data_IF_952252319255
#
_entry.id   IF_952252319255
#
_cell.length_a   1.000
_cell.length_b   1.000
_cell.length_c   1.000
_cell.angle_alpha   90.00
_cell.angle_beta   90.00
_cell.angle_gamma   90.00
#
_symmetry.space_group_name_H-M   'P 1'
#
loop_
_entity.id
_entity.type
_entity.pdbx_description
1 polymer ?
#
# COMPACT_ATOMS: atom_id res chain seq x y z
N UNK A 1 8.35 25.19 -21.26
CA UNK A 1 7.85 26.04 -20.00
C UNK A 1 8.87 24.73 -18.51
N UNK A 2 8.91 25.54 -18.11
CA UNK A 2 10.35 25.06 -16.67
C UNK A 2 8.95 24.05 -15.95
N UNK A 3 8.65 22.93 -16.34
CA UNK A 3 8.63 21.79 -15.10
C UNK A 3 9.26 21.85 -13.48
N UNK A 4 8.79 22.86 -12.56
CA UNK A 4 9.23 23.08 -11.23
C UNK A 4 8.72 22.33 -10.60
N UNK A 5 9.44 21.65 -9.82
CA UNK A 5 8.91 20.93 -8.48
C UNK A 5 8.31 21.55 -7.71
N UNK A 6 6.60 21.12 -7.56
CA UNK A 6 5.99 21.80 -6.64
C UNK A 6 6.54 21.91 -4.86
N UNK A 7 6.56 22.65 -4.90
CA UNK A 7 7.10 23.39 -2.85
C UNK A 7 5.61 23.00 -2.35
N UNK A 8 5.30 21.59 -1.49
CA UNK A 8 3.74 21.98 -1.22
C UNK A 8 3.60 22.78 0.12
N UNK A 9 2.66 23.48 0.40
CA UNK A 9 1.90 24.55 1.22
C UNK A 9 2.45 23.94 2.83
N UNK A 10 2.67 24.99 3.98
CA UNK A 10 2.99 24.61 5.11
C UNK A 10 2.19 23.84 5.45
N UNK A 11 2.71 22.30 5.47
CA UNK A 11 1.65 21.31 6.60
C UNK A 11 2.25 20.71 7.77
N UNK A 12 1.46 20.03 8.49
CA UNK A 12 2.19 19.01 9.54
C UNK A 12 2.30 18.04 8.87
N UNK A 13 3.50 17.03 8.60
CA UNK A 13 4.29 15.87 8.38
C UNK A 13 3.84 15.19 8.99
N UNK A 14 3.01 13.77 9.32
CA UNK A 14 2.86 12.83 10.05
C UNK A 14 4.39 12.17 10.89
N UNK A 15 5.16 12.17 12.11
CA UNK A 15 5.82 11.76 12.44
C UNK A 15 5.68 9.97 13.02
N UNK A 16 4.71 9.31 12.94
CA UNK A 16 4.61 8.37 13.47
C UNK A 16 3.67 7.66 11.84
N UNK A 17 3.66 6.43 12.36
CA UNK A 17 2.92 5.32 11.22
C UNK A 17 1.52 5.50 12.29
N UNK A 18 0.30 5.51 11.46
CA UNK A 18 -1.01 5.35 11.89
C UNK A 18 -2.35 5.02 11.18
N UNK A 19 -3.08 4.97 12.25
CA UNK A 19 -4.12 3.64 11.24
C UNK A 19 -5.49 5.48 10.25
N UNK A 20 -5.13 6.63 11.34
CA UNK A 20 -5.37 7.56 10.92
C UNK A 20 -5.64 7.77 9.36
N UNK A 21 -6.48 8.40 8.91
CA UNK A 21 -6.92 8.95 7.46
C UNK A 21 -5.15 10.22 7.29
N UNK A 22 -4.48 10.08 6.18
CA UNK A 22 -3.60 10.96 5.69
C UNK A 22 -3.98 12.01 4.34
N UNK A 23 -3.55 12.94 4.04
CA UNK A 23 -3.55 13.66 2.95
C UNK A 23 -2.08 13.61 2.33
N UNK A 24 -1.90 13.66 1.29
CA UNK A 24 -0.99 13.40 0.29
C UNK A 24 -0.51 14.66 -0.53
N UNK A 25 0.61 14.86 -0.38
CA UNK A 25 0.90 15.76 -1.81
C UNK A 25 1.86 15.93 -2.31
N UNK A 26 1.65 15.90 -3.67
CA UNK A 26 2.74 15.55 -4.96
C UNK A 26 3.47 16.95 -5.08
N UNK A 27 4.92 16.18 -5.26
CA UNK A 27 6.01 17.37 -5.99
C UNK A 27 5.93 17.42 -7.37
N UNK A 28 5.13 16.50 -8.62
CA UNK A 28 4.51 17.11 -9.78
C UNK A 28 3.13 17.44 -9.47
N UNK A 29 3.33 18.34 -10.65
CA UNK A 29 1.87 18.30 -11.03
C UNK A 29 0.67 17.32 -11.11
N UNK A 30 -0.28 17.26 -10.83
CA UNK A 30 -1.19 16.21 -11.43
C UNK A 30 -2.09 16.94 -12.34
N UNK A 31 -1.92 16.26 -13.60
CA UNK A 31 -3.02 16.48 -14.22
C UNK A 31 -4.61 17.12 -13.65
N UNK A 32 -5.29 18.16 -13.86
CA UNK A 32 -6.06 19.08 -13.75
C UNK A 32 -7.28 18.07 -14.09
N UNK A 33 -8.87 18.01 -13.05
CA UNK A 33 -9.76 17.18 -13.32
C UNK A 33 -10.10 17.60 -14.75
N UNK A 34 -10.17 18.50 -14.93
CA UNK A 34 -11.07 19.20 -15.99
C UNK A 34 -10.30 18.92 -17.55
N UNK A 35 -8.79 18.90 -17.37
CA UNK A 35 -8.34 18.80 -18.68
C UNK A 35 -8.04 16.86 -18.99
N UNK A 36 -8.48 15.95 -18.17
CA UNK A 36 -8.91 14.57 -18.37
C UNK A 36 -9.22 14.37 -19.40
N UNK A 37 -8.64 13.82 -20.19
CA UNK A 37 -9.25 13.05 -21.64
C UNK A 37 -10.50 11.78 -21.11
N UNK A 38 -11.07 11.28 -22.00
CA UNK A 38 -11.64 10.29 -21.60
C UNK A 38 -11.14 9.05 -21.15
N UNK A 39 -9.65 8.60 -22.11
CA UNK A 39 -8.32 7.69 -21.67
C UNK A 39 -7.67 7.65 -20.50
N UNK A 40 -7.55 8.74 -19.81
CA UNK A 40 -7.39 9.26 -18.91
C UNK A 40 -8.33 8.74 -17.33
N UNK A 41 -9.55 9.50 -17.64
CA UNK A 41 -11.03 8.70 -17.13
C UNK A 41 -11.24 7.10 -16.86
N UNK A 42 -10.41 6.53 -18.14
CA UNK A 42 -11.07 5.00 -18.05
C UNK A 42 -10.04 4.53 -17.45
N UNK A 43 -8.76 4.67 -17.51
CA UNK A 43 -7.38 4.31 -16.40
C UNK A 43 -7.60 4.26 -15.40
N UNK A 44 -8.49 5.30 -14.39
CA UNK A 44 -8.64 5.37 -13.10
C UNK A 44 -9.53 4.18 -12.61
N UNK A 45 -10.36 3.13 -13.39
CA UNK A 45 -10.75 1.78 -13.56
C UNK A 45 -12.30 2.50 -12.79
N UNK A 46 -11.98 3.22 -11.21
CA UNK A 46 -13.09 3.82 -10.65
C UNK A 46 -12.96 5.56 -10.83
N UNK A 47 -14.26 5.93 -11.13
CA UNK A 47 -14.45 7.84 -11.46
C UNK A 47 -14.35 8.12 -10.20
N UNK A 48 -14.40 7.54 -9.13
CA UNK A 48 -14.18 8.48 -7.48
C UNK A 48 -12.42 8.91 -7.56
N UNK A 49 -11.88 8.42 -7.73
CA UNK A 49 -9.95 8.29 -7.92
C UNK A 49 -9.89 9.74 -8.76
N UNK A 50 -10.49 10.25 -9.12
CA UNK A 50 -10.13 11.66 -9.73
C UNK A 50 -9.98 12.28 -9.02
N UNK A 51 -10.39 12.19 -7.70
CA UNK A 51 -10.78 13.30 -6.60
C UNK A 51 -8.72 13.11 -5.79
N UNK A 52 -8.05 12.28 -6.38
CA UNK A 52 -6.83 12.11 -5.46
C UNK A 52 -6.07 12.53 -6.65
N UNK A 53 -5.34 14.02 -6.06
CA UNK A 53 -3.91 14.50 -6.97
C UNK A 53 -3.35 12.73 -6.73
N UNK A 54 -2.64 11.83 -6.44
CA UNK A 54 -1.75 10.69 -6.58
C UNK A 54 -2.82 10.07 -8.02
N UNK A 55 -3.71 9.82 -7.57
CA UNK A 55 -4.13 9.38 -9.09
C UNK A 55 -4.40 9.63 -10.49
N UNK A 56 -4.61 11.20 -10.12
CA UNK A 56 -4.53 12.23 -11.51
C UNK A 56 -2.82 12.58 -11.54
N UNK A 57 -2.15 12.02 -10.81
CA UNK A 57 -0.21 12.33 -11.30
C UNK A 57 -0.12 11.14 -12.20
N UNK A 58 -0.40 9.86 -11.91
CA UNK A 58 -0.54 8.55 -12.55
C UNK A 58 -0.98 8.79 -13.80
N UNK A 59 -2.12 9.34 -13.98
CA UNK A 59 -2.68 9.51 -15.33
C UNK A 59 -1.98 10.06 -16.28
N UNK A 60 -1.04 10.91 -16.11
CA UNK A 60 0.28 11.10 -17.09
C UNK A 60 0.57 9.82 -18.22
N UNK A 61 0.71 8.44 -17.25
CA UNK A 61 0.62 7.50 -18.33
C UNK A 61 -0.63 6.14 -18.36
N UNK A 62 -1.61 6.59 -18.59
CA UNK A 62 -2.90 5.64 -18.29
C UNK A 62 -2.51 4.48 -18.60
N UNK A 63 -2.17 3.93 -19.98
CA UNK A 63 -1.81 2.59 -19.63
C UNK A 63 -1.30 1.66 -18.45
N UNK A 64 0.19 2.18 -17.81
CA UNK A 64 0.70 1.76 -16.55
C UNK A 64 -0.62 1.81 -15.48
N UNK A 65 -1.05 3.21 -15.18
CA UNK A 65 -2.18 3.27 -14.38
C UNK A 65 -3.28 2.24 -14.25
N UNK A 66 -3.81 2.15 -15.71
CA UNK A 66 -4.95 1.21 -15.80
C UNK A 66 -4.22 -0.06 -15.11
N UNK A 67 -3.28 -0.49 -16.09
CA UNK A 67 -2.85 -2.15 -15.44
C UNK A 67 -2.63 -1.81 -14.00
N UNK A 68 -1.99 -1.24 -13.25
CA UNK A 68 -2.01 -0.81 -11.73
C UNK A 68 -2.92 -1.16 -11.23
N UNK A 69 -4.15 -0.59 -11.60
CA UNK A 69 -5.37 -0.03 -10.68
C UNK A 69 -5.76 -1.58 -11.03
N UNK A 70 -5.95 -2.58 -12.18
CA UNK A 70 -6.96 -3.93 -11.98
C UNK A 70 -6.11 -4.96 -11.05
N UNK A 71 -4.13 -4.91 -10.99
CA UNK A 71 -3.60 -5.56 -10.18
C UNK A 71 -4.10 -5.32 -8.89
N UNK A 72 -4.06 -3.94 -8.30
CA UNK A 72 -4.57 -3.38 -6.97
C UNK A 72 -6.17 -3.90 -6.59
N UNK A 73 -6.64 -4.02 -7.64
CA UNK A 73 -8.13 -4.48 -7.20
C UNK A 73 -8.33 -6.03 -7.34
N UNK A 74 -7.57 -6.63 -8.19
CA UNK A 74 -7.27 -8.29 -8.06
C UNK A 74 -6.65 -8.55 -6.57
N UNK A 75 -5.37 -8.00 -6.16
CA UNK A 75 -5.20 -7.89 -5.08
C UNK A 75 -6.02 -8.08 -3.96
N UNK A 76 -6.77 -7.19 -3.87
CA UNK A 76 -7.68 -6.81 -2.74
C UNK A 76 -9.18 -7.25 -2.35
N UNK A 77 -10.27 -7.28 -3.98
CA UNK A 77 -11.42 -7.40 -3.81
C UNK A 77 -11.29 -8.75 -4.70
N UNK A 78 -10.68 -9.53 -4.75
CA UNK A 78 -11.03 -10.76 -5.95
C UNK A 78 -11.88 -11.47 -4.90
N UNK A 79 -12.60 -12.44 -4.91
CA UNK A 79 -13.55 -12.98 -4.04
C UNK A 79 -12.81 -14.55 -3.59
N UNK A 80 -12.25 -14.75 -4.77
CA UNK A 80 -11.68 -15.84 -5.47
C UNK A 80 -10.56 -16.55 -4.69
N UNK A 81 -9.68 -15.63 -4.08
CA UNK A 81 -8.47 -15.55 -3.41
C UNK A 81 -7.90 -16.39 -2.44
N UNK A 82 -7.02 -17.19 -2.76
CA UNK A 82 -6.70 -17.97 -1.54
C UNK A 82 -6.13 -17.38 -0.06
N UNK A 83 -6.15 -16.33 0.14
CA UNK A 83 -5.69 -15.51 1.75
C UNK A 83 -6.73 -15.30 2.14
N UNK A 84 -7.24 -14.58 3.08
CA UNK A 84 -8.54 -13.61 3.66
C UNK A 84 -7.77 -12.06 2.98
N UNK A 85 -9.23 -11.14 3.04
CA UNK A 85 -8.50 -9.99 2.85
C UNK A 85 -7.68 -9.09 3.47
N UNK A 86 -8.19 -9.33 4.97
CA UNK A 86 -7.75 -9.32 6.25
C UNK A 86 -6.05 -9.11 6.15
N UNK A 87 -5.87 -9.88 5.79
CA UNK A 87 -4.00 -10.90 5.49
C UNK A 87 -3.56 -10.23 4.30
N UNK A 88 -4.15 -9.88 3.20
CA UNK A 88 -3.86 -9.74 2.24
C UNK A 88 -3.27 -8.18 2.43
N UNK A 89 -4.26 -7.52 3.22
CA UNK A 89 -3.96 -5.98 3.77
C UNK A 89 -2.85 -5.75 4.72
N UNK A 90 -2.89 -6.79 5.67
CA UNK A 90 -1.50 -7.17 6.42
C UNK A 90 -0.29 -7.37 5.73
N UNK A 91 -0.07 -7.85 4.65
CA UNK A 91 1.06 -8.10 3.47
C UNK A 91 1.46 -6.70 3.46
N UNK A 92 0.74 -5.75 2.55
CA UNK A 92 0.69 -4.37 2.14
C UNK A 92 0.76 -3.24 3.33
N UNK A 93 0.30 -3.57 4.41
CA UNK A 93 0.90 -3.05 5.72
C UNK A 93 1.83 -3.20 6.05
N UNK A 94 2.52 -4.37 6.43
CA UNK A 94 3.81 -4.71 6.41
C UNK A 94 4.98 -3.73 6.08
N UNK A 95 4.92 -4.51 4.39
CA UNK A 95 5.77 -3.91 3.36
C UNK A 95 5.53 -2.66 3.72
N UNK A 96 4.65 -1.54 3.66
CA UNK A 96 4.67 0.23 3.82
C UNK A 96 5.55 0.00 4.83
N UNK A 97 4.85 -0.63 6.38
CA UNK A 97 5.78 -0.14 7.45
C UNK A 97 7.38 -0.03 7.50
N UNK A 98 7.73 -1.83 6.85
CA UNK A 98 9.06 -1.60 6.51
C UNK A 98 10.16 -0.40 5.68
N UNK A 99 9.30 -0.31 4.06
CA UNK A 99 9.65 0.58 3.26
C UNK A 99 9.81 1.91 3.67
N UNK A 100 9.06 2.43 4.70
CA UNK A 100 8.70 3.70 5.41
C UNK A 100 7.76 4.69 4.82
N UNK A 101 6.62 4.28 4.45
CA UNK A 101 5.51 4.62 3.47
C UNK A 101 4.45 4.93 4.43
N UNK A 102 4.81 6.17 4.84
CA UNK A 102 3.28 6.17 6.47
C UNK A 102 1.65 6.31 5.31
N UNK A 103 1.69 7.03 4.30
CA UNK A 103 0.65 6.74 3.57
C UNK A 103 -0.12 5.70 3.53
N UNK A 104 0.70 4.74 3.17
CA UNK A 104 0.18 3.46 2.24
C UNK A 104 0.30 2.50 3.23
N UNK A 105 1.28 2.36 4.72
CA UNK A 105 0.92 1.69 5.86
C UNK A 105 -0.56 2.44 6.94
N UNK A 106 -1.04 3.87 6.59
CA UNK A 106 -1.91 4.10 6.87
C UNK A 106 -3.17 3.37 6.34
N UNK A 107 -3.23 3.34 5.25
CA UNK A 107 -4.31 2.59 4.48
C UNK A 107 -4.66 1.58 4.86
N UNK A 108 -3.67 0.80 4.65
CA UNK A 108 -3.52 -0.84 4.58
C UNK A 108 -3.84 -1.60 6.00
N UNK A 109 -3.33 -0.47 7.02
CA UNK A 109 -3.31 -0.59 7.95
C UNK A 109 -4.75 -0.88 8.67
N UNK A 110 -4.96 0.57 8.36
CA UNK A 110 -7.09 0.80 8.61
C UNK A 110 -7.84 -0.08 8.43
N UNK A 111 -7.45 -0.78 7.41
CA UNK A 111 -8.54 -1.96 6.04
C UNK A 111 -8.02 -3.43 6.82
N UNK A 112 -6.65 -3.59 7.17
CA UNK A 112 -6.10 -5.13 7.82
C UNK A 112 -7.13 -5.01 9.40
N UNK A 113 -6.70 -3.66 10.02
CA UNK A 113 -8.12 -3.94 11.60
C UNK A 113 -9.24 -3.74 10.86
N UNK A 114 -9.68 -3.44 10.51
CA UNK A 114 -11.49 -3.06 10.26
C UNK A 114 -11.81 -5.30 9.87
N UNK A 115 -11.56 -5.49 9.00
CA UNK A 115 -11.20 -6.87 8.08
C UNK A 115 -11.19 -7.95 9.37
N UNK A 116 -10.11 -8.00 9.95
CA UNK A 116 -9.68 -9.09 10.86
C UNK A 116 -10.57 -9.01 12.18
N UNK A 117 -10.74 -7.63 12.58
CA UNK A 117 -11.21 -7.11 13.81
C UNK A 117 -10.08 -7.25 15.20
N UNK A 118 -8.56 -7.38 14.94
CA UNK A 118 -7.42 -7.64 15.58
C UNK A 118 -7.36 -5.89 15.55
N UNK A 119 -7.55 -4.84 16.01
CA UNK A 119 -7.14 -3.45 16.50
C UNK A 119 -5.57 -3.36 17.06
N UNK A 120 -5.34 -4.03 18.26
CA UNK A 120 -4.37 -4.16 18.79
C UNK A 120 -3.09 -4.49 18.17
N UNK A 121 -3.20 -5.41 17.33
CA UNK A 121 -2.28 -6.22 16.56
C UNK A 121 -2.12 -5.42 15.63
N UNK A 122 -2.54 -4.78 14.89
CA UNK A 122 -2.48 -3.95 13.78
C UNK A 122 -1.37 -2.52 14.30
N UNK A 123 -2.23 -2.23 15.68
CA UNK A 123 -1.35 -1.32 16.04
C UNK A 123 0.17 -1.71 16.57
N UNK A 124 -0.09 -2.35 17.39
CA UNK A 124 1.30 -3.41 17.49
C UNK A 124 2.52 -3.46 16.44
N UNK A 125 2.24 -3.57 15.16
CA UNK A 125 2.33 -3.81 14.16
C UNK A 125 3.19 -2.13 13.59
N UNK A 126 2.22 -1.64 13.84
CA UNK A 126 2.25 0.08 13.93
C UNK A 126 3.55 1.01 14.71
N UNK A 127 3.45 0.61 15.88
CA UNK A 127 4.24 1.11 16.90
C UNK A 127 5.46 0.48 17.32
N UNK A 128 5.67 -1.11 17.07
CA UNK A 128 6.81 -1.78 17.56
C UNK A 128 7.61 -2.15 16.21
N UNK A 129 6.99 -2.02 14.97
CA UNK A 129 7.60 -2.11 13.60
C UNK A 129 6.60 -3.68 13.20
N UNK A 130 8.10 -3.88 12.55
CA UNK A 130 7.84 -5.80 11.68
C UNK A 130 8.45 -6.64 12.90
N UNK A 131 8.84 -6.33 13.88
CA UNK A 131 9.01 -7.59 14.33
C UNK A 131 8.43 -7.44 15.37
N UNK A 132 7.16 -6.67 15.60
CA UNK A 132 6.05 -7.10 16.74
C UNK A 132 5.20 -8.60 16.66
N UNK A 133 5.14 -9.15 17.32
CA UNK A 133 4.75 -10.46 17.62
C UNK A 133 2.96 -10.37 17.98
N UNK A 134 2.55 -10.97 16.62
CA UNK A 134 1.33 -10.54 16.05
C UNK A 134 0.47 -12.40 16.25
N UNK A 135 1.34 -13.33 16.96
CA UNK A 135 0.82 -14.52 16.97
C UNK A 135 1.26 -15.39 15.47
N UNK A 136 1.60 -16.90 15.73
CA UNK A 136 2.13 -17.62 14.56
C UNK A 136 1.50 -17.55 13.29
N UNK A 137 0.62 -17.13 12.50
CA UNK A 137 0.01 -16.91 11.94
C UNK A 137 0.56 -15.43 10.90
N UNK A 138 0.34 -14.41 11.91
CA UNK A 138 0.34 -13.21 11.06
C UNK A 138 2.03 -12.77 10.95
N UNK A 139 2.87 -13.30 12.05
CA UNK A 139 3.96 -13.29 12.00
C UNK A 139 4.76 -14.35 11.00
N UNK A 140 4.69 -15.34 10.47
CA UNK A 140 4.59 -16.10 8.87
C UNK A 140 4.49 -14.89 8.11
N UNK A 141 3.39 -14.39 8.26
CA UNK A 141 3.02 -13.33 6.75
C UNK A 141 3.72 -12.02 6.53
N UNK A 142 4.19 -11.09 7.71
CA UNK A 142 4.79 -10.24 8.22
C UNK A 142 6.41 -10.88 7.60
N UNK A 143 6.72 -11.43 8.47
CA UNK A 143 8.18 -11.95 7.52
C UNK A 143 8.69 -12.11 6.53
N UNK A 144 7.44 -13.15 5.63
CA UNK A 144 7.56 -12.66 4.22
C UNK A 144 7.35 -12.18 3.79
N UNK A 145 6.39 -10.93 4.00
CA UNK A 145 6.41 -9.81 2.97
C UNK A 145 7.76 -8.48 3.60
N UNK A 146 8.54 -8.59 4.35
CA UNK A 146 9.68 -8.20 5.08
C UNK A 146 10.35 -8.86 3.64
N UNK A 147 10.73 -9.94 4.00
CA UNK A 147 11.93 -10.61 3.34
C UNK A 147 11.87 -10.75 1.40
N UNK A 148 10.60 -10.75 0.95
CA UNK A 148 10.46 -10.30 -0.49
C UNK A 148 11.03 -8.36 -0.82
N UNK A 149 10.40 -7.81 0.48
CA UNK A 149 10.37 -6.22 0.26
C UNK A 149 11.97 -6.08 0.30
N UNK A 150 13.02 -6.63 1.65
CA UNK A 150 14.12 -6.24 1.77
C UNK A 150 15.14 -5.93 0.33
N UNK A 151 15.91 -5.63 0.31
CA UNK A 151 16.69 -5.12 -1.08
C UNK A 151 18.55 -5.60 -0.78
N UNK A 152 19.24 -6.56 -1.59
CA UNK A 152 18.59 -7.67 -2.44
C UNK A 152 17.11 -8.49 -1.53
N UNK A 153 16.94 -8.84 -2.45
CA UNK A 153 15.59 -10.08 -1.89
C UNK A 153 16.18 -10.84 -0.91
N UNK A 154 15.66 -11.06 0.03
CA UNK A 154 15.99 -12.13 1.25
C UNK A 154 14.74 -13.22 1.42
N UNK A 155 13.77 -13.38 0.27
CA UNK A 155 13.16 -14.32 0.45
C UNK A 155 13.18 -16.12 -0.06
N UNK A 156 12.99 -16.74 0.72
CA UNK A 156 13.71 -17.96 0.05
C UNK A 156 12.56 -19.10 0.90
N UNK A 157 13.19 -20.10 -0.06
CA UNK A 157 12.18 -21.62 -0.24
C UNK A 157 11.58 -21.80 2.19
N UNK A 158 12.62 -21.68 3.27
CA UNK A 158 12.29 -21.14 4.43
C UNK A 158 10.84 -20.28 4.49
N UNK A 159 10.86 -19.28 3.67
CA UNK A 159 9.69 -18.53 4.24
C UNK A 159 8.53 -19.11 3.48
N UNK A 160 8.48 -19.92 2.27
CA UNK A 160 7.40 -20.75 2.08
C UNK A 160 7.51 -22.31 3.26
N UNK A 161 7.86 -22.79 3.43
CA UNK A 161 7.66 -23.71 4.41
C UNK A 161 7.17 -22.90 6.11
N UNK A 162 7.97 -21.97 6.28
CA UNK A 162 6.97 -21.15 7.43
C UNK A 162 5.31 -20.71 7.21
N UNK A 163 5.53 -20.28 6.11
CA UNK A 163 4.07 -20.08 5.49
C UNK A 163 3.05 -21.18 5.65
N UNK A 164 3.59 -22.56 4.97
CA UNK A 164 3.06 -23.64 4.90
C UNK A 164 2.10 -24.13 6.43
N UNK A 165 3.44 -24.03 7.57
CA UNK A 165 3.53 -24.33 8.69
C UNK A 165 2.31 -23.67 9.52
N UNK A 166 2.22 -22.04 8.77
CA UNK A 166 1.22 -21.21 9.91
C UNK A 166 -0.36 -21.63 8.86
N UNK A 167 -0.65 -22.82 7.87
CA UNK A 167 -1.37 -23.50 7.47
C UNK A 167 -2.28 -22.45 6.28
N UNK A 168 -1.27 -21.67 5.65
CA UNK A 168 -1.38 -21.13 4.26
C UNK A 168 -1.22 -22.50 2.78
N UNK A 169 -2.10 -22.36 1.87
CA UNK A 169 -2.12 -23.09 0.71
C UNK A 169 -1.37 -22.35 -0.33
N UNK A 170 -1.30 -23.10 -1.73
CA UNK A 170 -0.07 -22.29 -2.26
C UNK A 170 -0.23 -21.11 -2.74
N UNK A 171 -2.45 -21.23 -2.87
CA UNK A 171 -2.94 -19.73 -3.81
C UNK A 171 -2.98 -18.46 -2.52
N UNK A 172 -2.87 -18.81 -1.47
CA UNK A 172 -2.60 -17.84 0.21
C UNK A 172 -1.38 -17.12 0.06
N UNK A 173 -0.60 -18.36 0.04
CA UNK A 173 1.42 -17.62 -0.29
C UNK A 173 1.34 -17.29 -1.75
N UNK A 174 0.66 -17.36 -2.27
CA UNK A 174 0.92 -16.63 -3.98
C UNK A 174 0.42 -15.02 -3.48
N UNK A 175 -1.05 -15.23 -2.97
CA UNK A 175 -1.16 -13.65 -2.36
C UNK A 175 -0.29 -13.18 -1.79
N UNK A 176 0.04 -13.12 -0.86
CA UNK A 176 1.28 -12.85 0.24
C UNK A 176 2.10 -11.99 -0.61
N UNK A 177 2.73 -13.21 -1.51
CA UNK A 177 3.74 -12.71 -2.37
C UNK A 177 3.28 -11.56 -3.09
N UNK A 178 2.38 -11.59 -4.24
CA UNK A 178 1.56 -10.64 -4.61
C UNK A 178 1.45 -9.55 -4.12
N UNK A 179 0.21 -9.17 -2.82
CA UNK A 179 0.37 -8.32 -2.20
C UNK A 179 2.07 -7.08 -1.55
N UNK A 180 2.68 -8.31 -1.06
CA UNK A 180 4.27 -7.71 -0.73
C UNK A 180 4.50 -7.39 -1.99
N UNK A 181 4.50 -7.81 -3.03
CA UNK A 181 5.81 -7.15 -4.21
C UNK A 181 4.49 -5.96 -4.72
N UNK A 182 3.40 -6.04 -4.59
CA UNK A 182 2.82 -4.87 -5.42
C UNK A 182 3.35 -3.75 -4.67
N UNK A 183 2.43 -3.62 -3.29
CA UNK A 183 3.20 -2.89 -2.36
C UNK A 183 4.44 -2.16 -2.04
N UNK A 184 5.66 -2.60 -2.47
CA UNK A 184 7.36 -2.63 -2.73
C UNK A 184 7.21 -1.71 -3.71
N UNK A 185 6.59 -1.89 -4.99
CA UNK A 185 6.60 -1.13 -5.69
C UNK A 185 5.99 0.29 -5.80
N UNK A 186 4.08 0.00 -5.50
CA UNK A 186 3.77 1.21 -4.79
C UNK A 186 4.38 2.11 -3.94
N UNK A 187 4.92 1.88 -2.88
CA UNK A 187 5.51 2.60 -1.88
C UNK A 187 6.73 3.28 -2.33
N UNK A 188 7.28 3.04 -3.86
CA UNK A 188 8.42 3.53 -4.16
C UNK A 188 7.61 4.86 -4.98
N UNK A 189 6.48 4.63 -5.82
CA UNK A 189 6.01 5.44 -6.37
C UNK A 189 5.70 7.01 -5.66
N UNK A 190 4.84 6.06 -4.37
CA UNK A 190 4.29 7.15 -3.17
C UNK A 190 5.83 8.17 -2.56
N UNK A 191 6.89 7.40 -2.40
CA UNK A 191 7.86 7.81 -1.76
C UNK A 191 8.64 8.94 -2.90
N UNK A 192 8.14 8.54 -3.94
CA UNK A 192 9.39 9.24 -4.93
C UNK A 192 8.56 10.53 -5.79
N UNK A 193 6.98 10.77 -5.37
CA UNK A 193 6.59 11.68 -6.20
C UNK A 193 5.60 12.66 -5.44
N UNK A 194 5.51 12.17 -3.64
CA UNK A 194 5.00 13.42 -2.45
C UNK A 194 5.48 12.67 -1.27
N UNK A 195 4.74 13.70 -0.69
CA UNK A 195 4.77 13.33 1.07
C UNK A 195 3.46 12.98 1.42
N UNK A 196 3.75 12.76 2.46
CA UNK A 196 2.34 12.48 3.45
C UNK A 196 2.00 13.93 4.18
N UNK A 197 0.62 13.88 4.43
CA UNK A 197 0.24 15.13 5.29
C UNK A 197 -0.74 14.60 6.82
N UNK A 198 -0.86 14.88 7.67
CA UNK A 198 -2.14 14.85 8.62
C UNK A 198 -3.12 15.38 7.95
N UNK A 199 -4.18 15.08 8.03
CA UNK A 199 -5.75 15.80 7.70
C UNK A 199 -6.02 16.79 8.43
N UNK A 200 -6.06 18.28 7.60
CA UNK A 200 -6.50 19.57 8.46
C UNK A 200 -7.74 19.04 9.24
N UNK A 201 -7.86 18.96 10.62
CA UNK A 201 -9.12 19.01 11.03
C UNK A 201 -9.64 20.43 11.06
N UNK A 202 -10.19 20.42 9.90
CA UNK A 202 -11.50 21.42 9.70
C UNK A 202 -12.63 21.77 10.83
#
# INVERSE_FOLDING_TARGET
MSESVLKPPPHTAPTAFTRAQLDWLPWLEPLAAEAMTPRHMASLVDAARVKSPYFRLLARDPDALEARTRTDKDIFYNPDAGLPRAERELAAAATSRFNGCLYCASVHARHAATYSKREDDVQRLLDAGVGADLGERWNAIVAASVALTATPSAFGPEHVERLRRAGLDDLAISDVIHAAAFFNWANRLMLSLGEPAATSTT
#
